data_IF_955776109141
#
_entry.id   IF_955776109141
#
_cell.length_a   1.000
_cell.length_b   1.000
_cell.length_c   1.000
_cell.angle_alpha   90.00
_cell.angle_beta   90.00
_cell.angle_gamma   90.00
#
_symmetry.space_group_name_H-M   'P 1'
#
loop_
_entity.id
_entity.type
_entity.pdbx_description
1 polymer ?
#
# COMPACT_ATOMS: atom_id res chain seq x y z
N UNK A 1 21.45 36.98 -13.46
CA UNK A 1 20.24 37.06 -13.96
C UNK A 1 19.30 36.91 -13.18
N UNK A 2 19.21 36.07 -12.29
CA UNK A 2 18.38 35.27 -10.93
C UNK A 2 18.27 35.50 -9.90
N UNK A 3 19.80 35.90 -8.96
CA UNK A 3 19.88 35.98 -7.79
C UNK A 3 19.71 34.32 -7.08
N UNK A 4 19.13 34.49 -6.09
CA UNK A 4 18.60 33.68 -5.24
C UNK A 4 17.40 32.57 -6.13
N UNK A 5 17.52 32.84 -7.31
CA UNK A 5 16.13 32.30 -8.27
C UNK A 5 14.83 32.96 -8.59
N UNK A 6 13.58 32.17 -9.21
CA UNK A 6 12.50 32.60 -9.50
C UNK A 6 12.15 33.05 -10.91
N UNK A 7 11.42 33.09 -11.54
CA UNK A 7 10.70 33.44 -13.21
C UNK A 7 10.31 34.39 -13.20
N UNK A 8 10.59 35.38 -13.94
CA UNK A 8 9.85 36.80 -14.16
C UNK A 8 8.16 36.77 -14.86
N UNK A 9 7.35 36.54 -14.39
CA UNK A 9 6.23 36.39 -15.57
C UNK A 9 5.88 37.27 -16.45
N UNK A 10 6.19 38.23 -16.09
CA UNK A 10 6.39 39.15 -17.28
C UNK A 10 7.13 39.68 -18.02
N UNK A 11 7.93 38.76 -18.39
CA UNK A 11 8.87 38.29 -19.51
C UNK A 11 8.53 37.21 -20.39
N UNK A 12 8.35 37.47 -21.63
CA UNK A 12 7.14 36.84 -22.66
C UNK A 12 8.69 35.45 -22.86
N UNK A 13 9.52 34.98 -22.18
CA UNK A 13 10.63 34.20 -22.27
C UNK A 13 10.37 32.92 -21.73
N UNK A 14 10.86 32.05 -22.34
CA UNK A 14 10.77 31.02 -21.29
C UNK A 14 12.26 31.13 -20.24
N UNK A 15 12.15 31.13 -19.40
CA UNK A 15 13.48 31.27 -18.37
C UNK A 15 13.41 29.63 -17.42
N UNK A 16 14.62 28.95 -16.90
CA UNK A 16 14.59 27.74 -16.44
C UNK A 16 15.46 28.13 -14.84
N UNK A 17 15.50 28.94 -14.29
CA UNK A 17 15.83 28.71 -12.98
C UNK A 17 16.43 27.76 -12.53
N UNK A 18 17.46 27.24 -11.97
CA UNK A 18 17.98 25.73 -11.64
C UNK A 18 17.64 24.65 -12.65
N UNK A 19 17.38 24.82 -13.83
CA UNK A 19 17.18 24.03 -14.74
C UNK A 19 15.67 23.61 -14.55
N UNK A 20 15.04 23.74 -14.01
CA UNK A 20 13.37 23.25 -13.54
C UNK A 20 12.88 23.57 -14.93
N UNK A 21 12.02 22.62 -15.14
CA UNK A 21 10.80 22.61 -16.22
C UNK A 21 11.52 22.79 -17.66
N UNK A 22 13.29 22.01 -17.69
CA UNK A 22 13.18 22.11 -18.98
C UNK A 22 13.36 20.55 -19.54
N UNK A 23 12.67 20.23 -20.52
CA UNK A 23 13.25 18.63 -21.00
C UNK A 23 14.35 18.22 -20.62
N UNK A 24 14.33 17.10 -20.00
CA UNK A 24 16.33 16.87 -19.46
C UNK A 24 16.81 16.23 -20.86
N UNK A 25 18.15 16.32 -21.22
CA UNK A 25 18.79 15.56 -22.56
C UNK A 25 18.78 14.00 -22.02
N UNK A 26 18.01 13.38 -21.01
CA UNK A 26 17.64 11.85 -20.63
C UNK A 26 16.32 11.58 -20.22
N UNK A 27 15.20 11.80 -21.29
CA UNK A 27 14.12 11.75 -21.41
C UNK A 27 13.31 10.49 -19.91
N UNK A 28 14.45 9.45 -19.59
CA UNK A 28 13.77 8.66 -18.84
C UNK A 28 15.27 8.05 -18.02
N UNK A 29 15.22 8.04 -17.03
CA UNK A 29 16.17 8.15 -15.65
C UNK A 29 15.44 6.81 -14.74
N UNK A 30 16.09 6.01 -14.39
CA UNK A 30 16.41 4.84 -13.71
C UNK A 30 16.19 5.02 -11.75
N UNK A 31 16.27 6.80 -12.12
CA UNK A 31 16.60 6.82 -10.29
C UNK A 31 15.52 7.29 -9.91
N UNK A 32 14.83 6.88 -8.64
CA UNK A 32 13.94 7.31 -8.09
C UNK A 32 14.46 9.05 -7.00
N UNK A 33 13.26 9.65 -7.26
CA UNK A 33 13.80 11.37 -6.95
C UNK A 33 14.09 11.24 -5.68
N UNK A 34 15.18 12.27 -5.42
CA UNK A 34 15.39 12.82 -4.14
C UNK A 34 14.11 13.46 -3.44
N UNK A 35 14.05 12.67 -2.24
CA UNK A 35 12.87 13.52 -1.48
C UNK A 35 13.70 14.49 -0.34
N UNK A 36 12.84 15.23 0.31
CA UNK A 36 13.17 15.92 1.41
C UNK A 36 12.45 15.77 2.09
N UNK A 37 13.06 15.84 3.59
CA UNK A 37 11.58 15.98 4.73
C UNK A 37 11.50 17.50 4.87
N UNK A 38 10.38 17.94 6.09
CA UNK A 38 9.85 19.07 6.35
C UNK A 38 11.06 20.01 7.16
N UNK A 39 12.05 19.08 7.52
CA UNK A 39 13.33 19.86 7.87
C UNK A 39 14.24 20.53 6.57
N UNK A 40 14.14 19.89 5.76
CA UNK A 40 15.17 20.44 4.68
C UNK A 40 16.21 19.43 4.62
N UNK A 41 15.74 17.96 5.29
CA UNK A 41 17.17 16.78 5.20
C UNK A 41 16.34 16.04 3.93
N UNK A 42 17.86 15.55 3.84
CA UNK A 42 17.46 14.38 2.16
C UNK A 42 17.19 13.01 2.58
N UNK A 43 15.94 12.29 2.57
CA UNK A 43 14.66 11.41 3.28
C UNK A 43 15.82 10.18 2.11
N UNK A 44 16.74 9.34 3.43
CA UNK A 44 17.16 8.48 2.42
C UNK A 44 16.57 7.10 3.10
N UNK A 45 15.81 6.87 3.61
CA UNK A 45 14.55 6.19 4.12
C UNK A 45 13.49 5.78 2.96
N UNK A 46 13.37 6.58 1.89
CA UNK A 46 12.90 5.88 0.83
C UNK A 46 13.56 5.07 0.46
N UNK A 47 14.90 4.71 0.21
CA UNK A 47 15.43 3.40 -0.13
C UNK A 47 14.99 1.67 0.74
N UNK A 48 14.87 2.42 1.97
CA UNK A 48 15.01 1.70 2.93
C UNK A 48 13.14 0.87 2.84
N UNK A 49 12.38 1.57 2.36
CA UNK A 49 10.92 1.65 2.15
C UNK A 49 10.44 1.44 0.86
N UNK A 50 11.69 0.78 -0.17
CA UNK A 50 11.14 0.12 -1.49
C UNK A 50 10.36 -0.84 -1.42
N UNK A 51 9.61 -1.14 -1.89
CA UNK A 51 8.85 -2.43 -2.05
C UNK A 51 7.69 -2.42 -0.39
N UNK A 52 7.94 -1.59 0.43
CA UNK A 52 6.51 -1.49 1.33
C UNK A 52 5.61 -0.57 1.06
N UNK A 53 4.45 -1.25 1.67
CA UNK A 53 3.70 0.25 1.93
C UNK A 53 4.11 1.84 2.34
N UNK A 54 3.71 2.91 2.03
CA UNK A 54 4.17 4.29 2.63
C UNK A 54 3.96 4.88 4.10
N UNK A 55 2.75 4.00 4.34
CA UNK A 55 2.09 3.92 5.56
C UNK A 55 3.19 3.01 6.80
N UNK A 56 3.65 1.84 6.13
CA UNK A 56 4.73 1.00 6.95
C UNK A 56 5.79 1.72 7.87
N UNK A 57 5.53 1.36 9.21
CA UNK A 57 6.87 1.95 9.65
C UNK A 57 8.35 1.22 9.27
N UNK A 58 9.45 2.22 9.10
CA UNK A 58 10.48 1.55 9.38
C UNK A 58 11.36 2.10 9.77
N UNK A 59 12.52 1.42 10.75
CA UNK A 59 13.55 2.53 11.68
C UNK A 59 14.44 2.51 10.86
N UNK A 60 15.21 3.49 10.24
CA UNK A 60 16.78 3.65 9.76
C UNK A 60 16.98 4.83 9.84
N UNK A 61 16.83 5.63 10.99
CA UNK A 61 17.33 6.97 11.29
C UNK A 61 18.37 6.44 12.67
N UNK A 62 19.40 7.36 12.46
CA UNK A 62 20.08 7.74 13.89
C UNK A 62 19.46 7.88 15.76
N UNK A 63 18.43 8.92 15.65
CA UNK A 63 17.54 9.45 15.70
C UNK A 63 16.23 7.83 16.42
N UNK A 64 16.22 6.79 16.00
CA UNK A 64 15.82 5.77 16.38
C UNK A 64 15.93 4.83 17.48
N UNK A 65 17.53 5.14 16.94
CA UNK A 65 18.51 4.28 18.05
C UNK A 65 18.69 5.02 19.44
N UNK A 66 18.13 6.34 19.42
CA UNK A 66 18.19 6.76 20.60
C UNK A 66 17.19 6.44 21.30
N UNK A 67 17.17 6.43 23.24
CA UNK A 67 16.53 6.09 24.23
C UNK A 67 15.68 7.19 24.27
N UNK A 68 14.16 7.17 24.32
CA UNK A 68 13.39 8.09 24.80
C UNK A 68 13.14 7.93 26.42
N UNK A 69 13.08 9.39 27.05
CA UNK A 69 13.44 9.51 27.99
C UNK A 69 12.17 9.16 28.82
N UNK A 70 12.16 8.63 29.55
CA UNK A 70 10.58 8.57 30.54
C UNK A 70 10.62 9.43 31.13
N UNK A 71 10.09 10.50 31.22
CA UNK A 71 10.35 11.91 32.07
C UNK A 71 9.17 11.48 33.32
N UNK A 72 8.26 11.01 33.44
CA UNK A 72 7.44 11.04 34.73
C UNK A 72 6.60 8.97 34.30
N UNK A 73 6.15 9.19 35.27
CA UNK A 73 5.35 7.41 35.86
C UNK A 73 4.12 7.38 34.92
N UNK A 74 3.66 8.28 35.06
CA UNK A 74 2.22 8.76 34.43
C UNK A 74 2.35 9.08 33.40
N UNK A 75 2.90 8.87 32.32
CA UNK A 75 2.55 9.31 30.66
C UNK A 75 1.68 8.93 30.21
N UNK A 76 0.74 9.64 29.62
CA UNK A 76 -0.22 9.27 28.99
C UNK A 76 -0.23 8.86 27.61
N UNK A 77 1.08 9.38 26.73
CA UNK A 77 1.34 8.05 26.12
C UNK A 77 1.81 7.18 25.77
N UNK A 78 2.25 6.34 27.18
CA UNK A 78 2.62 5.25 27.67
C UNK A 78 1.25 4.17 27.81
N UNK A 79 0.10 4.73 28.15
CA UNK A 79 -1.12 4.39 28.83
C UNK A 79 -1.83 3.20 27.82
N UNK A 80 -2.18 1.84 28.00
CA UNK A 80 -2.77 1.31 27.15
C UNK A 80 -4.08 2.13 26.40
N UNK A 81 -4.38 1.28 25.31
CA UNK A 81 -5.61 2.31 24.66
C UNK A 81 -6.51 1.71 25.65
N UNK A 82 -8.49 2.80 25.45
CA UNK A 82 -9.23 2.73 26.50
C UNK A 82 -9.71 1.43 26.60
N UNK A 83 -10.38 0.66 27.25
CA UNK A 83 -10.63 -0.28 27.36
C UNK A 83 -11.97 -0.73 26.58
N UNK A 84 -12.93 0.40 25.91
CA UNK A 84 -14.16 0.01 24.76
C UNK A 84 -13.17 0.28 23.47
N UNK A 85 -11.99 0.94 22.74
CA UNK A 85 -10.92 0.89 21.78
C UNK A 85 -10.40 -0.69 21.95
N UNK A 86 -9.98 -1.37 22.84
CA UNK A 86 -9.65 -2.86 23.19
C UNK A 86 -10.55 -3.49 22.80
N UNK A 87 -11.95 -3.32 23.25
CA UNK A 87 -12.81 -4.11 22.91
C UNK A 87 -13.45 -4.06 21.49
N UNK A 88 -13.37 -2.94 21.31
CA UNK A 88 -13.52 -2.73 19.63
C UNK A 88 -12.60 -3.30 18.83
N UNK A 89 -11.53 -3.42 19.05
CA UNK A 89 -10.20 -4.00 18.15
C UNK A 89 -10.53 -5.36 18.39
N UNK A 90 -10.94 -5.81 19.35
CA UNK A 90 -11.16 -7.41 19.46
C UNK A 90 -12.56 -8.09 18.79
N UNK A 91 -13.48 -7.31 18.86
CA UNK A 91 -14.42 -7.80 17.91
C UNK A 91 -14.22 -7.88 16.59
N UNK A 92 -13.46 -5.95 16.19
CA UNK A 92 -13.18 -6.92 14.90
C UNK A 92 -12.10 -7.92 14.23
N UNK A 93 -11.19 -7.71 15.50
CA UNK A 93 -9.93 -8.88 14.71
C UNK A 93 -10.60 -10.24 14.75
N UNK A 94 -11.60 -10.45 16.00
CA UNK A 94 -12.35 -11.41 15.94
C UNK A 94 -13.28 -12.28 14.46
N UNK A 95 -13.90 -11.48 14.42
CA UNK A 95 -14.62 -11.73 12.97
C UNK A 95 -14.28 -11.86 11.45
N UNK A 96 -12.65 -10.97 11.83
CA UNK A 96 -12.06 -11.46 10.65
C UNK A 96 -11.43 -12.80 10.43
N UNK A 97 -10.96 -13.15 11.57
CA UNK A 97 -10.51 -14.30 12.06
C UNK A 97 -11.69 -15.61 11.78
N UNK A 98 -12.78 -15.27 12.13
CA UNK A 98 -14.06 -16.49 11.74
C UNK A 98 -14.10 -16.43 10.30
N UNK A 99 -14.31 -15.08 9.64
CA UNK A 99 -14.36 -15.38 8.62
C UNK A 99 -13.10 -16.19 7.56
N UNK A 100 -11.87 -15.88 7.98
CA UNK A 100 -10.80 -16.98 7.40
C UNK A 100 -11.39 -18.05 7.78
N UNK A 101 -11.68 -18.66 9.20
CA UNK A 101 -11.41 -20.12 9.41
C UNK A 101 -13.11 -20.69 8.92
N UNK A 102 -14.15 -20.16 8.32
CA UNK A 102 -15.02 -20.18 7.83
C UNK A 102 -15.00 -20.58 6.53
N UNK A 103 -14.16 -20.28 5.80
CA UNK A 103 -13.56 -20.28 4.65
C UNK A 103 -13.22 -21.63 4.25
N UNK A 104 -12.01 -21.98 5.40
CA UNK A 104 -11.03 -23.25 5.34
C UNK A 104 -12.40 -24.50 5.89
N UNK A 105 -13.13 -24.41 7.17
CA UNK A 105 -14.02 -25.18 6.87
C UNK A 105 -15.09 -25.90 6.17
N UNK A 106 -15.49 -24.74 5.29
CA UNK A 106 -16.33 -24.37 3.96
C UNK A 106 -15.99 -25.55 3.26
N UNK A 107 -14.10 -25.48 2.98
CA UNK A 107 -13.52 -25.90 2.21
C UNK A 107 -12.85 -27.19 2.84
N UNK A 108 -13.24 -28.08 3.92
CA UNK A 108 -12.88 -29.20 4.10
C UNK A 108 -14.26 -29.90 4.28
N UNK A 109 -15.34 -29.78 4.38
CA UNK A 109 -16.59 -30.05 4.01
C UNK A 109 -17.19 -31.64 3.43
N UNK A 110 -16.84 -32.48 3.26
CA UNK A 110 -16.79 -33.60 1.84
C UNK A 110 -18.03 -33.37 1.27
N UNK A 111 -19.26 -33.08 1.87
CA UNK A 111 -20.26 -32.76 1.24
C UNK A 111 -20.58 -31.69 1.22
N UNK A 112 -21.16 -30.79 0.20
CA UNK A 112 -21.80 -29.73 -0.23
C UNK A 112 -22.94 -29.75 -0.68
N UNK A 113 -24.14 -28.87 0.07
CA UNK A 113 -25.76 -28.90 -0.15
C UNK A 113 -25.40 -27.63 -1.37
N UNK A 114 -26.43 -27.98 -2.32
CA UNK A 114 -25.92 -26.75 -3.31
C UNK A 114 -26.45 -25.43 -2.89
N UNK A 115 -25.26 -24.62 -3.29
CA UNK A 115 -25.51 -23.15 -2.50
C UNK A 115 -26.92 -22.44 -3.21
N UNK A 116 -27.34 -21.93 -2.47
CA UNK A 116 -28.63 -20.66 -3.26
C UNK A 116 -27.45 -19.95 -3.84
N UNK A 117 -27.65 -19.28 -5.31
CA UNK A 117 -27.12 -18.22 -5.97
C UNK A 117 -27.56 -16.70 -5.65
N UNK A 118 -26.82 -15.68 -4.78
CA UNK A 118 -27.26 -14.58 -4.79
C UNK A 118 -27.94 -13.92 -5.70
N UNK A 119 -28.35 -12.97 -5.21
CA UNK A 119 -29.63 -11.89 -6.15
C UNK A 119 -28.65 -11.66 -7.18
N UNK A 120 -29.19 -11.09 -7.82
CA UNK A 120 -28.74 -9.67 -9.23
C UNK A 120 -28.13 -9.09 -8.65
N UNK A 121 -26.19 -8.23 -8.86
CA UNK A 121 -25.95 -7.13 -8.51
C UNK A 121 -26.11 -5.89 -8.96
N UNK A 122 -26.34 -4.89 -9.36
CA UNK A 122 -25.99 -3.50 -10.25
C UNK A 122 -24.90 -2.94 -10.04
N UNK A 123 -24.07 -2.52 -10.56
CA UNK A 123 -22.92 -1.97 -10.65
C UNK A 123 -22.86 -0.97 -11.48
N UNK A 124 -22.84 0.56 -10.76
CA UNK A 124 -22.28 1.41 -12.01
C UNK A 124 -20.96 1.97 -12.17
N UNK A 125 -20.24 1.52 -13.76
CA UNK A 125 -18.89 1.42 -14.19
C UNK A 125 -18.59 2.43 -14.79
N UNK A 126 -17.98 3.43 -14.58
CA UNK A 126 -17.33 4.99 -14.99
C UNK A 126 -16.03 4.38 -16.22
N UNK A 127 -16.21 4.23 -17.14
CA UNK A 127 -14.67 4.28 -18.02
C UNK A 127 -13.72 4.66 -18.18
N UNK A 128 -12.65 4.20 -17.93
CA UNK A 128 -11.39 5.73 -17.98
C UNK A 128 -10.94 6.00 -19.11
N UNK A 129 -11.36 5.62 -20.27
CA UNK A 129 -11.11 5.71 -21.13
C UNK A 129 -12.26 6.43 -21.76
N UNK A 130 -12.82 7.43 -22.19
CA UNK A 130 -13.97 8.07 -22.77
C UNK A 130 -14.03 8.88 -24.48
N UNK A 131 -15.07 8.49 -24.76
CA UNK A 131 -14.84 9.59 -25.99
C UNK A 131 -16.59 9.23 -26.49
N UNK A 132 -17.10 10.45 -27.56
CA UNK A 132 -18.44 10.36 -28.09
C UNK A 132 -18.51 8.77 -29.08
N UNK A 133 -17.28 8.22 -29.96
CA UNK A 133 -17.57 6.93 -30.03
C UNK A 133 -17.64 5.58 -29.04
N UNK A 134 -17.40 5.74 -28.15
CA UNK A 134 -17.47 4.70 -27.00
C UNK A 134 -18.79 4.82 -26.04
N UNK A 135 -19.90 3.53 -25.94
CA UNK A 135 -20.33 3.18 -25.23
C UNK A 135 -21.40 4.41 -25.60
N UNK A 136 -21.79 4.47 -26.80
CA UNK A 136 -22.90 5.23 -27.43
C UNK A 136 -23.10 6.44 -27.39
N UNK A 137 -21.37 7.17 -26.53
CA UNK A 137 -21.55 8.71 -25.83
C UNK A 137 -22.20 8.54 -24.18
N UNK A 138 -22.25 7.61 -23.79
CA UNK A 138 -22.80 8.23 -22.27
C UNK A 138 -21.01 7.94 -21.78
N UNK A 139 -21.75 8.77 -20.53
CA UNK A 139 -20.50 8.35 -19.46
C UNK A 139 -20.23 7.52 -18.93
N UNK A 140 -21.40 6.50 -18.47
CA UNK A 140 -21.46 5.58 -17.32
C UNK A 140 -22.09 4.36 -18.30
N UNK A 141 -21.98 3.58 -17.28
CA UNK A 141 -22.80 1.89 -17.97
C UNK A 141 -23.01 1.54 -16.31
N UNK A 142 -24.28 0.71 -16.50
CA UNK A 142 -24.75 0.05 -15.36
C UNK A 142 -24.40 -1.74 -16.07
N UNK A 143 -24.06 -2.46 -15.25
CA UNK A 143 -23.79 -3.53 -15.40
C UNK A 143 -24.63 -4.46 -14.76
N UNK A 144 -25.38 -5.83 -14.60
CA UNK A 144 -25.83 -6.20 -13.64
C UNK A 144 -25.47 -7.66 -13.73
N UNK A 145 -24.48 -8.05 -12.76
CA UNK A 145 -23.58 -9.05 -12.41
C UNK A 145 -24.64 -10.24 -11.72
N UNK A 146 -24.43 -11.48 -12.17
CA UNK A 146 -25.38 -12.68 -11.82
C UNK A 146 -23.97 -13.79 -11.65
N UNK A 147 -24.18 -14.40 -10.82
CA UNK A 147 -23.44 -15.86 -10.04
C UNK A 147 -23.71 -16.77 -11.19
N UNK A 148 -22.84 -17.43 -11.50
CA UNK A 148 -23.38 -18.59 -12.96
C UNK A 148 -23.39 -19.57 -11.86
N UNK A 149 -25.02 -20.38 -12.08
CA UNK A 149 -24.99 -21.75 -11.45
C UNK A 149 -24.02 -22.81 -11.32
N UNK A 150 -23.61 -22.76 -9.98
CA UNK A 150 -22.20 -24.05 -10.11
C UNK A 150 -22.59 -25.20 -10.13
N UNK A 151 -22.16 -26.18 -10.90
CA UNK A 151 -22.81 -27.70 -10.84
C UNK A 151 -21.92 -28.69 -9.50
N UNK A 152 -23.37 -29.13 -8.58
CA UNK A 152 -22.82 -29.68 -7.34
C UNK A 152 -22.21 -30.94 -7.38
N UNK A 153 -22.18 -31.44 -8.76
CA UNK A 153 -21.30 -33.16 -8.67
C UNK A 153 -19.84 -32.84 -9.97
N UNK A 154 -19.52 -31.23 -9.91
CA UNK A 154 -18.78 -30.82 -10.74
C UNK A 154 -17.19 -31.16 -10.00
N UNK A 155 -16.17 -32.22 -11.31
CA UNK A 155 -14.99 -32.47 -10.12
C UNK A 155 -14.30 -30.62 -10.18
N UNK A 156 -13.29 -31.01 -9.53
CA UNK A 156 -12.40 -29.36 -9.73
C UNK A 156 -11.89 -29.35 -11.13
N UNK A 157 -11.60 -28.44 -11.51
CA UNK A 157 -11.22 -27.93 -13.15
C UNK A 157 -9.69 -28.00 -13.10
N UNK A 158 -9.00 -27.41 -12.23
CA UNK A 158 -7.56 -27.67 -12.44
C UNK A 158 -6.55 -28.25 -11.54
N UNK A 159 -5.10 -29.01 -11.86
CA UNK A 159 -4.48 -29.02 -11.30
C UNK A 159 -3.82 -28.25 -9.63
N UNK A 160 -4.07 -28.17 -8.82
CA UNK A 160 -3.26 -27.27 -7.49
C UNK A 160 -2.14 -28.03 -7.57
N UNK A 161 -2.05 -28.99 -7.55
CA UNK A 161 -0.63 -29.57 -7.23
C UNK A 161 1.23 -28.86 -8.03
N UNK A 162 0.75 -27.69 -8.39
CA UNK A 162 2.11 -26.92 -9.04
C UNK A 162 2.82 -26.81 -8.05
N UNK A 163 4.10 -27.10 -7.79
CA UNK A 163 5.20 -26.48 -6.75
C UNK A 163 5.65 -25.36 -7.32
N UNK A 164 5.29 -24.10 -6.75
CA UNK A 164 5.98 -22.89 -7.11
C UNK A 164 7.36 -22.09 -6.08
N UNK A 165 8.42 -22.35 -6.77
CA UNK A 165 9.57 -22.10 -5.37
C UNK A 165 8.46 -20.46 -4.69
N UNK A 166 9.12 -20.41 -3.14
CA UNK A 166 8.96 -19.39 -2.75
C UNK A 166 9.28 -17.88 -3.41
N UNK A 167 8.67 -17.13 -3.30
CA UNK A 167 8.62 -15.51 -3.84
C UNK A 167 9.73 -15.30 -2.63
N UNK A 168 10.39 -14.09 -3.22
CA UNK A 168 11.39 -12.69 -2.87
C UNK A 168 11.10 -12.82 -1.06
N UNK A 169 11.46 -12.55 -0.10
CA UNK A 169 10.92 -12.11 1.62
C UNK A 169 10.57 -10.54 0.68
N UNK A 170 10.04 -10.08 1.50
CA UNK A 170 10.05 -8.43 1.70
C UNK A 170 11.11 -7.55 1.95
N UNK A 171 11.57 -6.83 0.83
CA UNK A 171 13.01 -5.96 1.31
C UNK A 171 13.33 -6.06 2.69
N UNK A 172 14.63 -6.13 2.81
CA UNK A 172 15.40 -6.17 4.19
C UNK A 172 15.51 -4.97 4.89
N UNK A 173 14.48 -4.93 5.83
CA UNK A 173 14.66 -4.01 7.09
C UNK A 173 16.48 -3.47 7.51
N UNK A 174 16.34 -1.87 7.58
CA UNK A 174 17.51 -1.69 8.53
C UNK A 174 18.09 -2.14 9.28
N UNK A 175 19.40 -2.36 9.63
CA UNK A 175 19.99 -3.40 10.94
C UNK A 175 20.65 -2.06 11.79
N UNK A 176 19.76 -2.24 13.01
CA UNK A 176 19.89 -0.89 13.94
C UNK A 176 20.37 -1.71 14.81
N UNK A 177 21.95 -2.12 14.61
CA UNK A 177 22.73 -2.36 15.81
C UNK A 177 23.20 -0.85 16.52
N UNK A 178 23.81 -1.43 18.18
CA UNK A 178 25.10 -0.70 18.60
C UNK A 178 26.29 -0.55 18.02
N UNK A 179 27.30 0.41 17.79
CA UNK A 179 28.21 0.50 17.38
C UNK A 179 29.62 -0.75 17.62
N UNK A 180 30.10 -1.61 17.03
CA UNK A 180 30.52 -2.67 17.31
C UNK A 180 31.51 -2.95 18.23
N UNK A 181 31.59 -4.05 19.19
CA UNK A 181 32.59 -3.87 20.24
C UNK A 181 33.94 -4.18 19.96
N UNK A 182 34.80 -3.08 20.30
CA UNK A 182 36.06 -4.01 19.94
C UNK A 182 36.66 -5.48 20.21
N UNK A 183 37.00 -6.22 19.13
CA UNK A 183 37.26 -7.72 19.18
C UNK A 183 38.92 -7.55 19.44
N UNK A 184 39.69 -7.94 20.68
CA UNK A 184 40.94 -7.85 21.25
C UNK A 184 41.83 -7.28 20.21
#
# INVERSE_FOLDING_TARGET
DFGDGGSFPEISVAQYPLNMGREGKGSTSNALAVQLDAQGKIKYDVLARQGHAKDKIIYSKLTDLLPAEVVAEDDPSLERPNDDDVRETTEKTRLALEKLTHTKIAAAMPVRCAEKTAPAQYIRYTPSQQGAAFNSGAKQRVIRMVEAQRDPIEPPKFKINKKIPRGPPSPPAPVMHSPTRKVR
#
